data_IF_009206859094
#
_entry.id   IF_009206859094
#
_cell.length_a   1.000
_cell.length_b   1.000
_cell.length_c   1.000
_cell.angle_alpha   90.00
_cell.angle_beta   90.00
_cell.angle_gamma   90.00
#
_symmetry.space_group_name_H-M   'P 1'
#
loop_
_entity.id
_entity.type
_entity.pdbx_description
1 polymer ?
#
# COMPACT_ATOMS: atom_id res chain seq x y z
N UNK A 1 7.44 3.63 14.69
CA UNK A 1 6.20 2.67 14.33
C UNK A 1 4.75 3.15 14.70
N UNK A 2 3.51 3.35 14.28
CA UNK A 2 2.65 3.91 14.77
C UNK A 2 1.21 2.78 14.81
N UNK A 3 0.18 3.31 15.72
CA UNK A 3 -0.66 1.81 15.77
C UNK A 3 -1.79 2.91 15.32
N UNK A 4 -2.41 1.61 14.52
CA UNK A 4 -3.74 1.93 13.75
C UNK A 4 -4.83 0.91 14.28
N UNK A 5 -4.78 0.55 15.19
CA UNK A 5 -5.62 -0.82 15.84
C UNK A 5 -7.22 -0.59 15.37
N UNK A 6 -7.62 -1.76 14.97
CA UNK A 6 -9.50 -1.45 14.66
C UNK A 6 -8.98 -1.09 12.86
N UNK A 7 -8.42 -0.41 12.47
CA UNK A 7 -8.92 0.12 11.28
C UNK A 7 -8.76 -0.62 9.94
N UNK A 8 -9.02 -0.45 8.93
CA UNK A 8 -8.55 -1.30 7.68
C UNK A 8 -7.74 -0.80 6.60
N UNK A 9 -6.95 -1.72 6.30
CA UNK A 9 -6.18 -1.21 5.13
C UNK A 9 -6.55 -0.02 4.40
N UNK A 10 -7.80 -0.23 3.51
CA UNK A 10 -8.84 0.21 2.84
C UNK A 10 -8.64 1.86 3.07
N UNK A 11 -9.06 1.47 4.31
CA UNK A 11 -9.95 2.95 4.94
C UNK A 11 -9.00 3.91 5.19
N UNK A 12 -7.77 3.40 5.96
CA UNK A 12 -6.23 4.52 6.03
C UNK A 12 -5.85 4.90 4.47
N UNK A 13 -6.05 3.94 3.45
CA UNK A 13 -5.20 4.65 2.13
C UNK A 13 -6.38 5.24 1.82
N UNK A 14 -7.63 5.41 1.69
CA UNK A 14 -8.21 6.44 1.48
C UNK A 14 -8.82 7.54 2.17
N UNK A 15 -8.40 7.82 3.36
CA UNK A 15 -7.91 9.18 4.55
C UNK A 15 -6.61 9.30 3.65
N UNK A 16 -5.20 8.79 3.22
CA UNK A 16 -4.12 9.16 3.21
C UNK A 16 -3.71 9.71 1.71
N UNK A 17 -4.22 8.85 0.21
CA UNK A 17 -3.73 9.26 -0.72
C UNK A 17 -4.35 10.48 -1.00
N UNK A 18 -5.26 11.33 -0.59
CA UNK A 18 -5.35 12.68 -1.10
C UNK A 18 -4.51 13.75 -1.14
N UNK A 19 -3.58 12.99 0.23
CA UNK A 19 -2.84 14.10 1.31
C UNK A 19 -1.10 13.77 0.47
N UNK A 20 -1.05 12.23 -0.02
CA UNK A 20 -0.05 11.75 -0.16
C UNK A 20 0.22 11.67 -1.87
N UNK A 21 1.41 12.46 -2.18
CA UNK A 21 1.98 12.24 -3.42
C UNK A 21 3.06 11.00 -4.07
N UNK A 22 2.16 10.22 -4.76
CA UNK A 22 2.99 9.00 -5.20
C UNK A 22 3.88 9.15 -6.30
N UNK A 23 4.87 8.42 -5.98
CA UNK A 23 6.26 8.65 -6.49
C UNK A 23 6.05 8.59 -8.47
N UNK A 24 6.37 9.40 -9.15
CA UNK A 24 6.02 8.98 -10.54
C UNK A 24 7.16 8.20 -11.81
N UNK A 25 8.64 8.38 -10.51
CA UNK A 25 10.13 8.19 -11.20
C UNK A 25 9.98 6.52 -11.15
N UNK A 26 9.58 6.04 -10.10
CA UNK A 26 9.60 4.32 -9.36
C UNK A 26 8.53 4.01 -8.86
N UNK A 27 8.50 2.56 -9.14
CA UNK A 27 7.42 2.12 -8.73
C UNK A 27 6.53 2.47 -7.01
N UNK A 28 5.22 3.32 -7.01
CA UNK A 28 4.75 4.03 -5.56
C UNK A 28 4.21 2.82 -4.92
N UNK A 29 3.88 1.30 -5.42
CA UNK A 29 3.15 1.40 -4.48
C UNK A 29 3.39 -0.41 -4.97
N UNK A 30 3.94 -0.97 -3.89
CA UNK A 30 4.32 -2.67 -3.83
C UNK A 30 3.72 -3.56 -2.41
N UNK A 31 3.51 -4.48 -2.64
CA UNK A 31 2.80 -5.21 -1.95
C UNK A 31 3.99 -6.77 -2.13
N UNK A 32 3.37 -7.80 -0.68
CA UNK A 32 3.52 -8.63 -1.34
C UNK A 32 2.52 -9.96 -1.78
N UNK A 33 3.94 -10.25 -2.70
CA UNK A 33 3.32 -11.58 -3.56
C UNK A 33 2.69 -12.99 -2.54
N UNK A 34 1.57 -13.31 -2.85
CA UNK A 34 0.81 -14.67 -2.53
C UNK A 34 1.88 -15.38 -2.52
N UNK A 35 2.16 -16.52 -1.41
CA UNK A 35 3.05 -17.96 -1.79
C UNK A 35 1.96 -18.80 -2.91
N UNK A 36 1.98 -19.46 -3.41
CA UNK A 36 1.42 -20.74 -3.55
C UNK A 36 0.21 -21.33 -3.25
N UNK A 37 -1.02 -21.59 -3.48
CA UNK A 37 -1.91 -22.01 -2.26
C UNK A 37 -2.55 -20.97 -1.85
N UNK A 38 -2.51 -19.13 -1.75
CA UNK A 38 -3.12 -18.24 -1.09
C UNK A 38 -3.53 -17.70 -2.30
N UNK A 39 -5.10 -17.15 -1.73
CA UNK A 39 -5.99 -15.97 -2.45
C UNK A 39 -5.76 -14.39 -2.02
N UNK A 40 -5.14 -13.88 -3.18
CA UNK A 40 -5.21 -12.12 -2.82
C UNK A 40 -6.78 -11.62 -2.57
N UNK A 41 -6.99 -10.96 -1.48
CA UNK A 41 -8.19 -10.42 -1.49
C UNK A 41 -8.27 -8.88 -2.52
N UNK A 42 -9.00 -8.98 -3.10
CA UNK A 42 -9.23 -7.74 -4.03
C UNK A 42 -9.45 -6.38 -3.40
N UNK A 43 -10.27 -6.40 -2.96
CA UNK A 43 -10.42 -5.14 -1.95
C UNK A 43 -9.46 -4.13 -2.01
N UNK A 44 -8.22 -4.68 -1.65
CA UNK A 44 -7.26 -3.83 -1.15
C UNK A 44 -6.89 -2.99 -2.73
N UNK A 45 -6.44 -3.73 -3.84
CA UNK A 45 -6.57 -3.29 -4.98
C UNK A 45 -7.36 -2.23 -5.38
N UNK A 46 -9.19 -2.29 -4.95
CA UNK A 46 -9.72 -1.20 -4.75
C UNK A 46 -9.93 0.14 -4.24
N UNK A 47 -8.64 0.21 -3.20
CA UNK A 47 -9.39 1.51 -2.34
C UNK A 47 -7.77 1.99 -3.02
N UNK A 48 -6.97 1.93 -3.49
CA UNK A 48 -5.94 2.39 -4.51
C UNK A 48 -6.60 3.10 -5.49
N UNK A 49 -7.12 2.28 -6.25
CA UNK A 49 -7.80 2.89 -7.79
C UNK A 49 -8.81 4.18 -7.19
N UNK A 50 -9.47 4.36 -6.04
CA UNK A 50 -10.22 5.51 -6.07
C UNK A 50 -9.37 7.11 -5.91
N UNK A 51 -8.50 7.19 -6.05
CA UNK A 51 -8.11 7.98 -6.82
C UNK A 51 -8.92 9.04 -8.24
N UNK A 52 -9.29 10.53 -6.93
CA UNK A 52 -9.87 11.12 -8.10
C UNK A 52 -9.55 11.24 -9.37
N UNK A 53 -10.37 11.11 -9.99
CA UNK A 53 -10.46 11.45 -11.19
C UNK A 53 -9.16 12.65 -11.95
N UNK A 54 -8.70 13.94 -10.91
CA UNK A 54 -7.55 14.96 -11.26
C UNK A 54 -6.67 14.33 -10.61
N UNK A 55 -6.73 13.30 -9.94
CA UNK A 55 -4.95 12.24 -9.55
C UNK A 55 -4.96 11.50 -11.00
N UNK A 56 -3.32 11.75 -10.98
CA UNK A 56 -2.66 10.49 -12.07
C UNK A 56 -3.50 9.10 -12.12
N UNK A 57 -3.65 8.60 -13.67
CA UNK A 57 -3.94 7.49 -13.49
C UNK A 57 -3.46 6.15 -12.35
N UNK A 58 -4.24 5.20 -11.92
CA UNK A 58 -3.56 4.28 -10.34
C UNK A 58 -2.63 3.57 -10.81
N UNK A 59 -1.36 4.10 -10.09
CA UNK A 59 -0.08 3.08 -10.11
C UNK A 59 -0.25 1.90 -10.52
N UNK A 60 0.44 0.92 -11.18
CA UNK A 60 0.70 -0.44 -11.25
C UNK A 60 1.32 -1.01 -9.84
N UNK A 61 0.43 -1.89 -9.00
CA UNK A 61 0.95 -2.90 -7.86
C UNK A 61 2.31 -3.36 -8.42
N UNK A 62 3.17 -3.21 -7.82
CA UNK A 62 3.93 -4.69 -8.16
C UNK A 62 3.82 -5.47 -7.10
N UNK A 63 4.66 -6.68 -7.09
CA UNK A 63 4.40 -7.91 -6.09
C UNK A 63 5.86 -7.86 -5.96
N UNK A 64 6.34 -8.52 -4.73
CA UNK A 64 7.45 -8.71 -4.34
C UNK A 64 7.41 -9.82 -3.21
N UNK A 65 8.52 -11.05 -3.34
CA UNK A 65 8.21 -12.08 -2.11
C UNK A 65 8.17 -11.60 -0.77
N UNK A 66 8.39 -11.96 0.21
CA UNK A 66 8.09 -11.69 1.55
C UNK A 66 9.37 -11.22 2.14
N UNK A 67 10.20 -11.94 1.75
CA UNK A 67 12.09 -11.25 2.01
C UNK A 67 12.34 -9.99 1.78
N UNK A 68 12.31 -9.91 0.54
CA UNK A 68 12.49 -8.70 -0.30
C UNK A 68 10.90 -7.88 0.70
N UNK A 69 10.06 -8.01 0.71
CA UNK A 69 9.07 -7.03 1.60
C UNK A 69 9.41 -6.73 3.08
N UNK A 70 10.14 -7.86 3.69
CA UNK A 70 10.60 -7.38 5.44
C UNK A 70 11.64 -6.50 4.97
N UNK A 71 12.53 -6.60 3.87
CA UNK A 71 14.32 -5.83 4.14
C UNK A 71 13.80 -4.18 3.26
N UNK A 72 12.57 -4.01 2.88
CA UNK A 72 12.35 -3.02 2.18
C UNK A 72 11.46 -2.13 3.37
N UNK A 73 10.73 -2.98 3.93
CA UNK A 73 9.76 -2.62 5.24
C UNK A 73 10.93 -1.83 6.29
N UNK A 74 12.13 -2.52 6.42
CA UNK A 74 12.94 -2.51 7.42
C UNK A 74 13.59 -0.61 7.17
N UNK A 75 13.38 -0.80 6.03
CA UNK A 75 14.20 0.69 5.39
C UNK A 75 12.65 1.95 5.28
N UNK A 76 11.23 1.73 5.66
CA UNK A 76 10.21 2.72 6.07
C UNK A 76 10.65 3.57 6.70
N UNK A 77 10.35 4.83 6.45
CA UNK A 77 9.80 6.24 7.31
C UNK A 77 9.28 5.60 8.20
N UNK A 78 8.07 4.96 7.94
CA UNK A 78 7.21 4.46 9.20
C UNK A 78 6.76 3.49 8.65
N UNK A 79 6.06 2.79 9.57
CA UNK A 79 5.23 1.45 9.79
C UNK A 79 3.75 1.56 10.61
N UNK A 80 3.01 1.62 9.72
CA UNK A 80 1.65 1.86 10.64
C UNK A 80 0.67 0.47 10.47
N UNK A 81 0.41 0.16 11.73
CA UNK A 81 -0.01 -1.12 11.92
C UNK A 81 -1.84 -0.90 12.43
N UNK A 82 -2.07 -1.94 11.60
CA UNK A 82 -4.11 -1.88 11.47
C UNK A 82 -4.57 -2.77 12.13
N UNK A 83 -5.68 -2.60 12.43
CA UNK A 83 -6.43 -3.92 12.38
C UNK A 83 -6.69 -5.15 11.19
N UNK A 84 -6.09 -5.19 10.23
CA UNK A 84 -5.99 -5.50 9.13
C UNK A 84 -6.31 -7.08 9.45
N UNK A 85 -6.91 -7.57 9.08
CA UNK A 85 -6.81 -9.29 9.15
C UNK A 85 -6.58 -10.28 7.73
N UNK A 86 -7.12 -9.61 6.79
CA UNK A 86 -6.36 -9.86 5.21
C UNK A 86 -5.34 -10.10 5.27
N UNK A 87 -4.81 -11.53 4.73
CA UNK A 87 -3.84 -11.91 4.50
C UNK A 87 -2.98 -11.07 3.02
N UNK A 88 -1.86 -10.71 2.70
CA UNK A 88 -1.23 -9.66 2.20
C UNK A 88 -1.80 -8.40 2.12
N UNK A 89 -2.45 -8.11 3.13
CA UNK A 89 -3.11 -6.70 3.28
C UNK A 89 -2.32 -5.39 3.40
N UNK A 90 -0.39 -6.21 3.24
CA UNK A 90 0.56 -5.11 3.97
C UNK A 90 1.00 -4.66 2.41
N UNK A 91 0.91 -3.59 2.22
CA UNK A 91 1.02 -2.26 1.39
C UNK A 91 2.41 -1.17 1.82
N UNK A 92 3.27 -0.93 0.87
CA UNK A 92 4.22 0.01 0.86
C UNK A 92 3.60 1.24 -0.30
N UNK A 93 3.83 2.55 0.41
CA UNK A 93 3.88 3.66 -0.16
C UNK A 93 5.03 4.42 -0.54
N UNK A 94 5.43 4.60 -1.73
CA UNK A 94 6.50 5.59 -1.21
C UNK A 94 6.25 7.08 -1.99
N UNK A 95 6.33 8.03 -1.48
CA UNK A 95 6.21 9.20 -1.77
C UNK A 95 6.63 10.04 -3.24
N UNK A 96 6.28 10.83 -3.85
CA UNK A 96 6.67 11.54 -4.65
C UNK A 96 6.97 12.86 -4.37
N UNK A 97 7.32 13.78 -5.46
CA UNK A 97 7.14 15.14 -5.37
C UNK A 97 6.06 16.03 -5.28
N UNK A 98 5.38 16.34 -4.11
CA UNK A 98 4.17 17.20 -4.12
C UNK A 98 4.24 18.56 -5.18
N UNK A 99 3.05 18.65 -5.79
CA UNK A 99 3.20 19.77 -6.42
C UNK A 99 2.66 21.33 -5.78
#
# INVERSE_FOLDING_TARGET
MIRADGLRVSDLLQAIIPLFELDSYAPPVVMMAAVEGDALDPTVNSAIGRRSPAQAPCPDIVRIDRFAFYDRAQKAFAIVITGECAKYGNILLKKGVTP
#
